data_IF_089690236466
#
_entry.id   IF_089690236466
#
_cell.length_a   1.000
_cell.length_b   1.000
_cell.length_c   1.000
_cell.angle_alpha   90.00
_cell.angle_beta   90.00
_cell.angle_gamma   90.00
#
_symmetry.space_group_name_H-M   'P 1'
#
loop_
_entity.id
_entity.type
_entity.pdbx_description
1 polymer ?
#
# COMPACT_ATOMS: atom_id res chain seq x y z
N UNK A 1 0.78 20.80 -4.03
CA UNK A 1 -0.14 20.07 -4.11
C UNK A 1 -0.41 18.63 -3.04
N UNK A 2 -1.02 18.51 -2.56
CA UNK A 2 -1.14 17.16 -1.73
C UNK A 2 -0.89 15.80 -2.67
N UNK A 3 -0.37 15.26 -1.97
CA UNK A 3 -0.56 13.54 -2.34
C UNK A 3 -1.28 12.72 -1.88
N UNK A 4 -2.08 12.09 -2.46
CA UNK A 4 -3.03 11.02 -2.24
C UNK A 4 -2.54 9.43 -2.19
N UNK A 5 -2.75 8.72 -1.01
CA UNK A 5 -2.20 7.67 -0.90
C UNK A 5 -3.37 6.65 -0.63
N UNK A 6 -3.15 5.29 -0.94
CA UNK A 6 -4.28 4.77 -1.03
C UNK A 6 -4.13 3.88 -0.41
N UNK A 7 -5.06 3.19 0.99
CA UNK A 7 -4.44 2.37 2.10
C UNK A 7 -5.15 0.76 2.00
N UNK A 8 -4.86 -0.23 1.62
CA UNK A 8 -5.55 -1.43 1.48
C UNK A 8 -5.45 -1.89 2.55
N UNK A 9 -6.02 -2.15 3.42
CA UNK A 9 -5.53 -3.51 4.97
C UNK A 9 -6.99 -3.74 4.93
N UNK A 10 -7.45 -4.79 5.53
CA UNK A 10 -9.19 -5.37 6.01
C UNK A 10 -9.07 -5.15 7.74
N UNK A 11 -8.03 -4.61 7.96
CA UNK A 11 -8.21 -4.76 9.47
C UNK A 11 -7.93 -2.93 9.54
N UNK A 12 -9.26 -2.80 10.72
CA UNK A 12 -9.69 -1.44 10.65
C UNK A 12 -8.72 -0.56 11.76
N UNK A 13 -7.58 -1.34 12.87
CA UNK A 13 -6.90 -0.66 13.75
C UNK A 13 -5.50 -0.62 12.90
N UNK A 14 -5.03 -1.29 11.84
CA UNK A 14 -3.69 -0.72 10.49
C UNK A 14 -4.24 0.48 10.15
N UNK A 15 -5.62 0.69 9.69
CA UNK A 15 -6.01 1.65 8.74
C UNK A 15 -6.08 2.95 9.33
N UNK A 16 -7.00 2.77 11.15
CA UNK A 16 -6.35 3.47 11.87
C UNK A 16 -4.82 4.66 12.29
N UNK A 17 -4.24 3.55 12.85
CA UNK A 17 -3.27 3.56 12.85
C UNK A 17 -2.08 3.93 11.66
N UNK A 18 -2.55 3.93 10.32
CA UNK A 18 -1.64 4.80 9.13
C UNK A 18 -2.50 5.91 9.11
N UNK A 19 -3.84 6.41 9.44
CA UNK A 19 -4.28 7.22 9.07
C UNK A 19 -3.87 8.25 10.35
N UNK A 20 -3.59 8.15 11.72
CA UNK A 20 -2.67 8.53 12.57
C UNK A 20 -1.26 9.34 12.17
N UNK A 21 -0.90 8.83 11.93
CA UNK A 21 0.64 8.56 11.24
C UNK A 21 0.46 10.15 9.83
N UNK A 22 -0.35 9.24 8.64
CA UNK A 22 0.12 9.65 7.43
C UNK A 22 -1.36 11.39 7.31
N UNK A 23 -2.26 11.11 7.81
CA UNK A 23 -2.92 12.24 7.78
C UNK A 23 -2.74 13.56 7.88
N UNK A 24 -1.82 14.33 8.22
CA UNK A 24 -1.41 15.56 8.57
C UNK A 24 -0.67 16.11 7.24
N UNK A 25 -0.08 14.93 6.79
CA UNK A 25 0.87 15.10 5.22
C UNK A 25 0.36 14.64 4.09
N UNK A 26 -0.58 13.89 3.95
CA UNK A 26 -0.97 13.34 2.86
C UNK A 26 -2.96 13.15 2.48
N UNK A 27 -3.09 13.34 1.84
CA UNK A 27 -4.66 12.90 1.52
C UNK A 27 -4.44 11.58 1.34
N UNK A 28 -6.13 10.68 2.07
CA UNK A 28 -5.84 9.58 2.56
C UNK A 28 -7.05 8.96 1.95
N UNK A 29 -7.00 7.40 1.62
CA UNK A 29 -8.44 6.80 0.56
C UNK A 29 -8.38 5.07 1.52
N UNK A 30 -9.33 4.85 1.77
CA UNK A 30 -9.18 3.42 2.33
C UNK A 30 -9.74 2.31 1.23
N UNK A 31 -9.29 1.52 1.41
CA UNK A 31 -10.26 -0.08 0.69
C UNK A 31 -9.86 -1.15 1.64
N UNK A 32 -10.68 -1.92 1.91
CA UNK A 32 -10.39 -3.16 2.54
C UNK A 32 -10.54 -4.19 1.93
N UNK A 33 -10.61 -4.78 0.78
CA UNK A 33 -9.59 -5.42 0.06
C UNK A 33 -9.51 -5.23 -1.58
N UNK A 34 -9.11 -6.15 -2.09
CA UNK A 34 -8.81 -5.85 -3.65
C UNK A 34 -9.53 -5.63 -4.15
N UNK A 35 -10.70 -5.76 -4.14
CA UNK A 35 -11.73 -5.52 -5.29
C UNK A 35 -11.72 -3.57 -5.10
N UNK A 36 -12.19 -3.31 -4.00
CA UNK A 36 -12.42 -1.78 -3.39
C UNK A 36 -10.62 -1.36 -3.73
N UNK A 37 -9.93 -1.85 -4.02
CA UNK A 37 -8.16 -1.60 -4.09
C UNK A 37 -8.49 -0.99 -6.00
N UNK A 38 -9.10 -1.82 -6.77
CA UNK A 38 -9.04 -2.00 -7.98
C UNK A 38 -10.35 -0.84 -8.33
N UNK A 39 -11.19 -0.44 -7.61
CA UNK A 39 -12.67 0.87 -8.07
C UNK A 39 -11.63 1.79 -7.71
N UNK A 40 -11.10 2.05 -6.32
CA UNK A 40 -10.62 3.34 -6.38
C UNK A 40 -9.55 3.43 -6.88
N UNK A 41 -8.52 2.93 -7.96
CA UNK A 41 -7.47 3.18 -8.44
C UNK A 41 -8.09 3.71 -10.30
N UNK A 42 -9.40 2.97 -10.07
CA UNK A 42 -10.12 3.34 -11.28
C UNK A 42 -10.75 4.94 -11.27
N UNK A 43 -11.43 5.10 -10.04
CA UNK A 43 -11.78 6.21 -10.18
C UNK A 43 -11.08 7.51 -9.61
N UNK A 44 -9.63 7.09 -9.15
CA UNK A 44 -9.29 8.33 -8.25
C UNK A 44 -7.93 8.36 -9.20
N UNK A 45 -7.50 9.10 -10.47
CA UNK A 45 -6.54 9.22 -11.01
C UNK A 45 -4.94 9.71 -10.59
N UNK A 46 -5.33 10.62 -9.62
CA UNK A 46 -4.25 11.32 -8.71
C UNK A 46 -3.65 10.58 -7.01
N UNK A 47 -3.80 9.19 -7.47
CA UNK A 47 -2.95 8.15 -6.48
C UNK A 47 -1.88 8.05 -6.73
N UNK A 48 -1.07 8.83 -6.21
CA UNK A 48 0.44 8.83 -5.79
C UNK A 48 1.01 7.45 -5.24
N UNK A 49 0.48 6.67 -4.45
CA UNK A 49 1.04 5.93 -3.67
C UNK A 49 0.11 4.82 -3.34
N UNK A 50 0.02 3.32 -3.16
CA UNK A 50 -0.80 2.39 -2.67
C UNK A 50 -0.02 1.79 -1.78
N UNK A 51 -0.54 1.74 -0.34
CA UNK A 51 0.18 1.03 0.80
C UNK A 51 -0.82 -0.62 0.28
N UNK A 52 -0.16 -1.59 0.89
CA UNK A 52 -1.17 -3.04 0.36
C UNK A 52 -0.83 -3.87 1.52
N UNK A 53 -1.78 -4.36 2.27
CA UNK A 53 -1.33 -5.76 3.50
C UNK A 53 -1.60 -6.68 2.11
N UNK A 54 -0.37 -8.01 2.30
CA UNK A 54 -0.51 -9.47 1.68
C UNK A 54 -1.65 -10.14 1.65
N UNK A 55 -2.08 -10.21 3.39
CA UNK A 55 -3.04 -11.20 4.50
C UNK A 55 -4.58 -10.54 4.17
N UNK A 56 -4.98 -10.65 3.18
CA UNK A 56 -6.10 -10.32 3.24
C UNK A 56 -7.21 -11.28 3.05
N UNK A 57 -8.75 -11.16 2.88
CA UNK A 57 -9.80 -12.30 2.71
C UNK A 57 -9.46 -12.63 1.36
N UNK A 58 -10.36 -13.59 0.76
CA UNK A 58 -10.36 -14.21 -0.53
C UNK A 58 -9.27 -13.66 -1.86
N UNK A 59 -8.30 -12.79 -1.72
CA UNK A 59 -7.28 -12.38 -2.86
C UNK A 59 -5.78 -12.29 -2.11
N UNK A 60 -4.73 -12.88 -2.45
CA UNK A 60 -3.80 -12.24 -1.49
C UNK A 60 -2.88 -10.87 -2.42
N UNK A 61 -2.67 -10.12 -1.12
CA UNK A 61 -2.17 -8.99 -1.82
C UNK A 61 -0.85 -8.94 -3.15
N UNK A 62 0.00 -9.67 -3.18
CA UNK A 62 0.61 -10.30 -4.40
C UNK A 62 0.67 -10.24 -5.55
N UNK A 63 -1.19 -10.99 -5.40
CA UNK A 63 -1.86 -10.94 -6.48
C UNK A 63 -2.51 -9.42 -7.10
N UNK A 64 -2.95 -8.71 -6.17
CA UNK A 64 -3.68 -7.14 -6.09
C UNK A 64 -2.44 -6.33 -6.84
N UNK A 65 -1.13 -6.77 -6.23
CA UNK A 65 0.25 -6.19 -6.78
C UNK A 65 0.54 -6.06 -8.09
N UNK A 66 0.40 -7.44 -8.33
CA UNK A 66 0.71 -8.21 -9.99
C UNK A 66 -0.49 -7.18 -10.82
N UNK A 67 -2.18 -6.81 -10.26
CA UNK A 67 -2.87 -6.52 -11.26
C UNK A 67 -2.79 -5.10 -11.23
N UNK A 68 -2.57 -4.43 -10.21
CA UNK A 68 -2.22 -2.87 -10.32
C UNK A 68 -1.01 -2.48 -11.47
N UNK A 69 0.25 -3.46 -11.39
CA UNK A 69 0.74 -2.92 -12.01
C UNK A 69 0.86 -3.41 -13.60
N UNK A 70 -0.22 -4.31 -13.75
CA UNK A 70 -0.21 -4.91 -15.09
C UNK A 70 -0.98 -3.67 -15.94
N UNK A 71 -2.01 -3.12 -14.93
CA UNK A 71 -2.80 -2.34 -15.72
C UNK A 71 -2.28 -1.06 -15.54
N UNK A 72 -1.17 -0.75 -14.37
CA UNK A 72 -0.64 0.95 -13.74
C UNK A 72 0.67 0.63 -13.89
N UNK A 73 1.22 0.63 -14.95
CA UNK A 73 2.88 0.24 -14.60
C UNK A 73 3.36 1.16 -13.97
N UNK A 74 3.03 2.72 -13.73
CA UNK A 74 3.75 3.61 -12.84
C UNK A 74 3.37 3.70 -11.61
N UNK A 75 2.37 3.29 -11.28
CA UNK A 75 2.21 2.98 -9.70
C UNK A 75 2.83 2.58 -9.17
N UNK A 76 2.97 3.74 -8.15
CA UNK A 76 3.98 3.24 -7.42
C UNK A 76 3.25 1.91 -5.99
N UNK A 77 4.08 1.15 -5.45
CA UNK A 77 3.44 0.65 -4.23
C UNK A 77 4.34 0.12 -3.42
N UNK A 78 3.36 -0.10 -2.15
CA UNK A 78 4.66 -0.66 -1.05
C UNK A 78 3.79 -1.71 0.22
N UNK A 79 4.51 -2.43 -0.23
CA UNK A 79 3.93 -3.45 0.83
C UNK A 79 3.81 -3.39 2.29
N UNK A 80 2.76 -3.49 3.10
CA UNK A 80 2.89 -3.28 4.48
C UNK A 80 2.07 -4.64 5.16
N UNK A 81 3.26 -5.55 5.64
CA UNK A 81 2.39 -6.88 6.12
C UNK A 81 3.14 -7.28 7.56
N UNK A 82 2.22 -8.28 8.13
CA UNK A 82 2.83 -9.37 9.01
C UNK A 82 3.82 -10.35 8.67
N UNK A 83 4.26 -10.71 7.18
CA UNK A 83 5.04 -11.48 6.63
C UNK A 83 6.38 -11.24 6.62
N UNK A 84 7.60 -11.60 7.47
CA UNK A 84 8.50 -11.62 7.25
C UNK A 84 9.91 -11.84 6.70
N UNK A 85 9.06 -13.26 5.71
CA UNK A 85 9.24 -13.80 4.51
C UNK A 85 10.77 -13.00 3.89
N UNK A 86 11.77 -13.39 3.79
CA UNK A 86 12.77 -12.91 2.43
C UNK A 86 11.92 -13.77 1.43
N UNK A 87 11.73 -14.58 1.37
CA UNK A 87 11.05 -15.17 -0.08
C UNK A 87 9.62 -14.42 -0.26
N UNK A 88 9.11 -13.96 0.78
CA UNK A 88 7.73 -13.09 0.09
C UNK A 88 8.17 -11.36 -0.11
N UNK A 89 9.28 -10.91 0.55
CA UNK A 89 9.99 -9.68 0.05
C UNK A 89 10.43 -9.44 -1.18
N UNK A 90 11.26 -10.59 -1.73
CA UNK A 90 11.90 -11.00 -2.82
C UNK A 90 11.06 -11.04 -3.85
N UNK A 91 9.17 -11.71 -3.66
CA UNK A 91 8.93 -11.71 -4.60
C UNK A 91 7.82 -10.71 -4.87
N UNK A 92 7.83 -9.78 -3.91
CA UNK A 92 7.20 -8.55 -4.03
C UNK A 92 7.79 -7.56 -4.62
N UNK A 93 9.29 -7.60 -4.91
CA UNK A 93 10.28 -6.37 -5.18
C UNK A 93 9.90 -6.90 -6.68
N UNK A 94 10.10 -8.22 -6.61
CA UNK A 94 9.97 -8.60 -8.59
C UNK A 94 8.94 -8.56 -8.87
N UNK A 95 7.71 -8.23 -8.76
CA UNK A 95 6.21 -8.00 -8.95
C UNK A 95 6.45 -6.16 -9.18
N UNK A 96 6.95 -5.95 -8.58
CA UNK A 96 7.68 -4.30 -8.67
C UNK A 96 7.22 -3.33 -7.42
N UNK A 97 6.59 -4.20 -6.49
CA UNK A 97 6.86 -2.94 -5.24
C UNK A 97 8.14 -2.32 -4.62
N UNK A 98 8.21 -0.91 -4.45
CA UNK A 98 9.04 -0.24 -3.97
C UNK A 98 9.49 -0.19 -2.71
N UNK A 99 8.89 -0.76 -1.99
CA UNK A 99 9.15 -1.32 -0.43
C UNK A 99 8.54 -2.24 0.18
N UNK A 100 9.03 -2.75 1.29
CA UNK A 100 8.10 -3.70 2.17
C UNK A 100 8.13 -3.32 3.59
N UNK A 101 7.42 -3.05 4.47
CA UNK A 101 7.20 -2.31 5.35
C UNK A 101 6.87 -4.25 6.04
N UNK A 102 7.36 -3.98 7.72
CA UNK A 102 6.92 -5.19 8.07
C UNK A 102 6.20 -4.84 9.56
N UNK A 103 4.94 -5.23 9.56
CA UNK A 103 4.26 -4.75 10.74
C UNK A 103 5.07 -5.89 12.31
N UNK A 104 5.16 -5.27 13.23
CA UNK A 104 4.44 -4.09 13.70
C UNK A 104 5.19 -2.85 13.71
N UNK A 105 4.87 -1.70 12.84
CA UNK A 105 5.53 -0.72 12.04
C UNK A 105 5.68 0.52 13.15
N UNK A 106 6.90 0.86 13.08
CA UNK A 106 7.12 2.42 13.62
C UNK A 106 6.83 3.80 12.86
N UNK A 107 6.25 4.87 13.21
CA UNK A 107 5.84 6.01 12.49
C UNK A 107 6.88 6.57 11.48
N UNK A 108 8.22 6.71 11.98
CA UNK A 108 9.22 7.41 11.34
C UNK A 108 9.59 6.00 10.08
N UNK A 109 9.13 4.87 10.43
CA UNK A 109 9.28 4.51 9.13
C UNK A 109 8.33 4.30 8.37
N UNK A 110 7.23 4.36 8.54
CA UNK A 110 6.28 4.78 7.66
C UNK A 110 6.01 5.87 6.38
N UNK A 111 6.98 7.02 7.56
CA UNK A 111 7.48 8.83 7.15
C UNK A 111 8.17 8.64 6.71
N UNK A 112 9.21 7.51 6.66
CA UNK A 112 10.44 8.28 5.80
C UNK A 112 10.29 7.71 4.45
N UNK A 113 9.29 5.94 4.54
CA UNK A 113 8.92 5.31 3.36
C UNK A 113 8.75 5.96 2.32
N UNK A 114 7.31 6.80 2.90
CA UNK A 114 6.69 6.94 2.26
C UNK A 114 6.80 8.57 1.14
N UNK A 115 7.95 9.07 2.24
CA UNK A 115 8.28 10.18 1.55
C UNK A 115 9.12 9.61 0.55
N UNK A 116 10.39 9.37 0.74
CA UNK A 116 10.94 8.41 -0.37
C UNK A 116 10.24 8.34 -1.33
N UNK A 117 8.91 7.39 -1.34
CA UNK A 117 8.57 6.62 -2.96
C UNK A 117 7.64 8.18 -3.38
N UNK A 118 7.27 9.11 -2.59
CA UNK A 118 6.86 9.81 -3.54
C UNK A 118 7.35 11.05 -3.84
N UNK A 119 8.81 11.26 -3.91
CA UNK A 119 9.72 12.65 -4.15
C UNK A 119 10.02 11.89 -5.80
#
# INVERSE_FOLDING_TARGET
MSKKILIVDDEEGIRESLKLILSDHYDLVFAEDGEQCMECLQKAKDIGLVLIDIKMPRVNGLEILKQIKDKYPEQKVIIVTGYKSVETAAEAVRLGACGYIVKPFKSDEILEMVSSALK
#
